data_IF_903198659226
#
_entry.id   IF_903198659226
#
_cell.length_a   1.000
_cell.length_b   1.000
_cell.length_c   1.000
_cell.angle_alpha   90.00
_cell.angle_beta   90.00
_cell.angle_gamma   90.00
#
_symmetry.space_group_name_H-M   'P 1'
#
loop_
_entity.id
_entity.type
_entity.pdbx_description
1 polymer ?
#
# COMPACT_ATOMS: atom_id res chain seq x y z
N UNK A 1 -7.18 -9.04 12.86
CA UNK A 1 -7.59 -8.26 11.12
C UNK A 1 -7.34 -6.46 12.22
N UNK A 2 -6.25 -5.37 11.19
CA UNK A 2 -6.56 -3.92 11.51
C UNK A 2 -5.18 -3.61 10.54
N UNK A 3 -4.76 -2.33 11.07
CA UNK A 3 -4.02 -1.36 10.62
C UNK A 3 -2.69 -1.54 11.33
N UNK A 4 -1.29 -2.12 10.56
CA UNK A 4 -0.11 -1.37 11.47
C UNK A 4 0.64 -0.56 10.19
N UNK A 5 1.59 0.51 10.91
CA UNK A 5 1.99 1.43 10.07
C UNK A 5 3.51 1.65 10.92
N UNK A 6 4.19 1.71 10.10
CA UNK A 6 6.09 1.77 10.57
C UNK A 6 6.09 3.10 10.55
N UNK A 7 7.66 3.78 10.78
CA UNK A 7 8.34 4.63 11.15
C UNK A 7 8.08 5.92 9.90
N UNK A 8 8.04 7.05 10.43
CA UNK A 8 7.78 8.30 9.49
C UNK A 8 7.04 8.22 8.06
N UNK A 9 5.30 7.60 8.65
CA UNK A 9 4.42 7.40 7.79
C UNK A 9 3.99 8.96 7.22
N UNK A 10 3.75 9.33 6.27
CA UNK A 10 3.29 10.65 5.86
C UNK A 10 1.85 10.41 5.40
N UNK A 11 0.68 10.84 5.73
CA UNK A 11 -0.45 10.69 4.96
C UNK A 11 -1.59 12.02 4.70
N UNK A 12 -1.73 12.44 3.62
CA UNK A 12 -1.85 13.43 2.75
C UNK A 12 -3.26 13.72 3.79
N UNK A 13 -4.29 14.79 3.13
CA UNK A 13 -5.24 15.09 3.35
C UNK A 13 -6.50 14.40 2.75
N UNK A 14 -7.36 14.32 3.15
CA UNK A 14 -8.73 13.22 2.52
C UNK A 14 -8.23 11.92 2.17
N UNK A 15 -7.21 11.35 2.64
CA UNK A 15 -6.66 9.94 2.50
C UNK A 15 -7.43 9.23 3.53
N UNK A 16 -7.54 7.55 2.91
CA UNK A 16 -8.72 6.66 3.80
C UNK A 16 -8.09 5.33 3.76
N UNK A 17 -8.13 4.80 5.00
CA UNK A 17 -7.56 3.03 5.21
C UNK A 17 -8.89 2.43 5.45
N UNK A 18 -9.73 2.10 4.25
CA UNK A 18 -11.11 1.35 5.31
C UNK A 18 -10.77 0.04 5.08
N UNK A 19 -9.55 -0.91 4.84
CA UNK A 19 -9.24 -1.97 4.62
C UNK A 19 -8.26 -2.42 6.03
N UNK A 20 -7.90 -3.85 5.94
CA UNK A 20 -6.69 -4.77 6.79
C UNK A 20 -6.01 -3.60 6.04
N UNK A 21 -4.40 -3.27 6.51
CA UNK A 21 -3.33 -2.74 5.84
C UNK A 21 -2.14 -3.17 6.43
N UNK A 22 -0.86 -3.26 6.01
CA UNK A 22 0.71 -3.09 6.58
C UNK A 22 1.55 -2.28 5.56
N UNK A 23 1.47 -1.04 6.81
CA UNK A 23 2.45 -0.20 5.64
C UNK A 23 3.54 0.14 6.47
N UNK A 24 5.01 -0.08 5.87
CA UNK A 24 6.56 0.06 5.94
C UNK A 24 6.72 1.62 6.28
N UNK A 25 7.87 1.57 6.50
CA UNK A 25 8.43 2.63 7.03
C UNK A 25 8.52 3.33 5.53
N UNK A 26 9.14 4.88 5.85
CA UNK A 26 9.13 5.72 5.01
C UNK A 26 8.28 5.85 3.80
N UNK A 27 7.04 5.75 4.49
CA UNK A 27 5.97 5.60 3.19
C UNK A 27 5.10 7.21 3.02
N UNK A 28 4.73 7.41 2.40
CA UNK A 28 4.45 9.01 1.90
C UNK A 28 2.85 8.54 0.87
N UNK A 29 1.45 8.99 1.56
CA UNK A 29 0.45 9.17 0.54
C UNK A 29 0.37 10.50 0.40
N UNK A 30 0.40 11.11 -1.19
CA UNK A 30 -0.06 12.21 -1.19
C UNK A 30 -1.71 12.42 -0.95
N UNK A 31 -2.75 13.57 -1.16
CA UNK A 31 -3.63 13.53 -0.79
C UNK A 31 -4.60 12.70 -1.33
N UNK A 32 -5.89 12.08 -1.22
CA UNK A 32 -6.97 12.21 -1.84
C UNK A 32 -6.97 9.99 -2.07
N UNK A 33 -5.45 9.64 -1.43
CA UNK A 33 -5.52 8.18 -1.33
C UNK A 33 -5.91 7.60 -0.73
N UNK A 34 -6.71 5.91 -1.63
CA UNK A 34 -7.72 5.53 -0.37
C UNK A 34 -7.21 4.10 -1.14
N UNK A 35 -7.08 3.10 0.25
CA UNK A 35 -7.04 1.88 0.43
C UNK A 35 -7.91 1.37 0.84
N UNK A 36 -9.19 0.30 -0.17
CA UNK A 36 -10.41 -0.25 -0.10
C UNK A 36 -10.64 -1.33 -0.32
N UNK A 37 -11.52 -2.22 0.11
CA UNK A 37 -11.68 -3.59 -0.24
C UNK A 37 -12.29 -3.51 -1.41
N UNK A 38 -11.87 -5.33 -1.86
CA UNK A 38 -12.33 -5.51 -3.20
C UNK A 38 -13.44 -6.31 -3.53
N UNK A 39 -13.54 -6.93 -2.55
CA UNK A 39 -14.67 -7.90 -1.91
C UNK A 39 -15.55 -7.61 -0.54
N UNK A 40 -15.89 -6.73 -0.41
CA UNK A 40 -16.77 -5.58 0.48
C UNK A 40 -18.30 -6.60 0.66
N UNK A 41 -18.62 -7.02 -0.49
CA UNK A 41 -19.96 -7.59 -0.63
C UNK A 41 -19.97 -9.00 -1.44
N UNK A 42 -20.26 -9.80 -0.84
CA UNK A 42 -20.51 -10.62 -2.19
C UNK A 42 -21.68 -11.16 -3.19
N UNK A 43 -21.59 -10.08 -4.11
CA UNK A 43 -21.98 -9.77 -5.43
C UNK A 43 -22.72 -10.95 -6.07
N UNK A 44 -22.20 -12.27 -6.08
CA UNK A 44 -22.64 -13.50 -6.51
C UNK A 44 -24.14 -14.31 -6.09
N UNK A 45 -24.65 -13.37 -5.34
CA UNK A 45 -25.78 -13.69 -4.38
C UNK A 45 -27.25 -13.75 -5.45
N UNK A 46 -27.60 -14.72 -5.79
CA UNK A 46 -28.65 -14.87 -6.68
C UNK A 46 -29.90 -14.62 -6.01
N UNK A 47 -30.86 -13.57 -6.47
CA UNK A 47 -32.42 -13.01 -5.77
C UNK A 47 -32.07 -12.14 -4.81
N UNK A 48 -31.09 -11.60 -4.15
CA UNK A 48 -30.03 -10.55 -3.47
C UNK A 48 -29.92 -9.11 -4.03
N UNK A 49 -30.69 -8.34 -3.53
CA UNK A 49 -30.03 -7.32 -4.09
C UNK A 49 -28.85 -6.62 -3.06
N UNK A 50 -27.52 -6.16 -3.70
CA UNK A 50 -26.95 -5.66 -3.69
C UNK A 50 -26.58 -4.84 -2.24
N UNK A 51 -27.81 -4.15 -2.06
CA UNK A 51 -27.61 -3.41 -0.51
C UNK A 51 -27.68 -3.77 0.83
N UNK A 52 -28.28 -5.81 0.58
CA UNK A 52 -28.27 -6.84 1.45
C UNK A 52 -27.76 -7.44 1.29
N UNK A 53 -26.82 -7.74 0.30
CA UNK A 53 -25.66 -8.95 0.36
C UNK A 53 -25.00 -9.00 1.50
N UNK A 54 -24.52 -10.22 1.59
CA UNK A 54 -23.46 -10.35 2.80
C UNK A 54 -22.11 -9.98 2.99
N UNK A 55 -21.53 -8.88 3.79
CA UNK A 55 -20.87 -7.92 4.08
C UNK A 55 -19.46 -8.86 4.55
N UNK A 56 -18.10 -8.50 4.26
CA UNK A 56 -17.18 -8.61 5.04
C UNK A 56 -17.01 -8.51 6.49
N UNK A 57 -17.76 -7.70 7.09
CA UNK A 57 -17.96 -7.51 8.49
C UNK A 57 -19.17 -8.42 9.63
N UNK A 58 -19.48 -8.79 8.47
CA UNK A 58 -21.18 -9.78 9.27
C UNK A 58 -20.00 -11.16 9.44
N UNK A 59 -20.38 -11.46 10.64
CA UNK A 59 -20.16 -12.43 11.08
C UNK A 59 -20.17 -13.95 11.16
N UNK A 60 -20.79 -13.83 10.15
CA UNK A 60 -20.76 -15.47 8.91
C UNK A 60 -20.58 -15.36 7.52
N UNK A 61 -20.00 -14.21 7.40
CA UNK A 61 -19.08 -13.93 6.01
C UNK A 61 -18.55 -15.24 5.47
N UNK A 62 -18.51 -15.76 4.77
CA UNK A 62 -18.05 -17.05 3.94
C UNK A 62 -17.26 -17.13 2.63
N UNK A 63 -17.10 -15.49 2.00
CA UNK A 63 -17.06 -15.09 0.45
C UNK A 63 -15.40 -14.98 0.46
N UNK A 64 -15.31 -14.02 -0.66
CA UNK A 64 -13.61 -14.00 -0.66
C UNK A 64 -13.71 -12.47 -0.24
N UNK A 65 -11.99 -12.70 -0.37
CA UNK A 65 -11.11 -11.42 0.69
C UNK A 65 -11.73 -10.94 2.14
N UNK A 66 -11.84 -12.06 3.11
CA UNK A 66 -11.77 -12.40 4.27
C UNK A 66 -10.67 -12.42 5.18
N UNK A 67 -9.08 -12.41 4.44
CA UNK A 67 -8.33 -12.37 4.88
C UNK A 67 -7.17 -11.59 4.11
N UNK A 68 -8.04 -10.81 3.23
CA UNK A 68 -6.84 -10.13 2.61
C UNK A 68 -6.99 -8.71 2.93
N UNK A 69 -5.49 -8.25 2.53
CA UNK A 69 -5.14 -7.26 2.86
C UNK A 69 -4.39 -6.14 1.95
N UNK A 70 -3.89 -4.93 2.15
CA UNK A 70 -2.98 -3.70 1.32
C UNK A 70 -1.60 -4.17 1.91
N UNK A 71 -0.58 -4.53 1.49
CA UNK A 71 0.92 -4.50 1.89
C UNK A 71 1.35 -3.08 0.89
N UNK A 72 2.10 -2.62 1.92
CA UNK A 72 3.02 -1.54 1.14
C UNK A 72 3.90 -1.58 1.78
N UNK A 73 4.93 -1.80 1.47
CA UNK A 73 6.57 -1.86 1.72
C UNK A 73 7.31 -0.74 1.91
N UNK A 74 8.58 -0.39 2.49
CA UNK A 74 9.08 0.40 2.43
C UNK A 74 9.48 1.02 1.83
N UNK A 75 9.93 2.74 1.95
CA UNK A 75 10.23 3.82 0.61
C UNK A 75 8.94 3.82 -0.65
N UNK A 76 7.24 3.57 -0.38
CA UNK A 76 6.88 3.77 -0.98
C UNK A 76 5.81 5.18 -1.32
N UNK A 77 6.02 5.93 -2.44
CA UNK A 77 4.69 7.05 -2.95
C UNK A 77 4.13 6.49 -3.40
N UNK A 78 2.67 7.16 -2.68
CA UNK A 78 1.49 6.93 -3.52
C UNK A 78 1.04 8.18 -3.89
N UNK A 79 0.66 8.40 -5.34
CA UNK A 79 0.30 9.53 -6.07
C UNK A 79 -1.22 10.03 -5.55
N UNK A 80 -1.65 11.25 -5.61
CA UNK A 80 -2.86 12.76 -5.32
C UNK A 80 -3.65 10.95 -6.05
N UNK A 81 -5.22 11.02 -5.50
CA UNK A 81 -5.96 10.12 -5.26
C UNK A 81 -5.73 9.05 -6.12
N UNK A 82 -4.87 8.33 -5.51
CA UNK A 82 -4.67 6.87 -6.39
C UNK A 82 -5.30 5.83 -4.72
N UNK A 83 -5.90 4.75 -5.89
CA UNK A 83 -6.72 3.54 -5.25
C UNK A 83 -6.40 2.60 -4.89
N UNK A 84 -5.97 1.83 -4.28
CA UNK A 84 -5.13 0.72 -3.92
C UNK A 84 -6.26 -0.92 -3.30
N UNK A 85 -6.41 -1.82 -4.34
CA UNK A 85 -7.30 -2.31 -3.93
C UNK A 85 -6.60 -3.65 -2.90
N UNK A 86 -7.59 -4.46 -1.87
CA UNK A 86 -7.00 -5.15 -1.07
C UNK A 86 -6.71 -6.28 -1.88
N UNK A 87 -5.70 -7.20 -1.23
CA UNK A 87 -4.92 -8.79 -1.68
C UNK A 87 -3.87 -8.02 -2.85
N UNK A 88 -3.25 -6.55 -2.87
CA UNK A 88 -2.22 -6.04 -3.34
C UNK A 88 -0.97 -5.67 -2.48
N UNK A 89 0.35 -6.11 -2.94
CA UNK A 89 1.48 -5.84 -2.42
C UNK A 89 1.90 -4.84 -3.73
N UNK A 90 2.74 -3.67 -2.45
CA UNK A 90 3.34 -2.33 -3.45
C UNK A 90 4.90 -2.49 -2.45
N UNK A 91 5.79 -3.27 -4.00
CA UNK A 91 7.02 -3.87 -3.78
C UNK A 91 7.57 -2.46 -3.11
N UNK A 92 8.78 -2.45 -2.03
CA UNK A 92 10.06 -1.27 -1.39
C UNK A 92 10.10 -0.28 -3.08
N UNK A 93 10.35 0.36 -2.49
CA UNK A 93 11.03 1.87 -3.37
C UNK A 93 9.99 1.92 -4.67
N UNK A 94 8.90 1.47 -4.74
CA UNK A 94 7.66 1.70 -5.95
C UNK A 94 7.26 3.45 -5.59
N UNK A 95 6.73 3.59 -6.92
CA UNK A 95 5.81 4.21 -7.41
C UNK A 95 4.45 4.54 -8.05
N UNK A 96 3.08 5.04 -7.20
CA UNK A 96 2.10 4.84 -7.76
C UNK A 96 1.80 6.36 -8.31
N UNK A 97 1.52 6.50 -9.69
CA UNK A 97 1.84 7.48 -9.98
C UNK A 97 -0.06 8.28 -9.98
N UNK A 98 -0.09 9.24 -9.64
CA UNK A 98 -1.71 9.87 -9.88
C UNK A 98 -2.45 9.73 -10.12
N UNK A 99 -4.08 9.14 -9.54
CA UNK A 99 -5.41 9.04 -10.22
C UNK A 99 -5.38 7.81 -10.54
N UNK A 100 -4.42 6.57 -10.28
CA UNK A 100 -4.22 4.96 -10.57
C UNK A 100 -4.80 4.56 -9.70
N UNK A 101 -5.36 3.63 -9.98
CA UNK A 101 -6.74 2.26 -9.61
C UNK A 101 -5.02 0.76 -9.51
N UNK A 102 -4.78 0.78 -7.97
CA UNK A 102 -3.70 -0.27 -8.66
C UNK A 102 -4.52 -1.91 -8.10
N UNK A 103 -4.34 -3.21 -8.97
CA UNK A 103 -5.70 -3.94 -8.57
C UNK A 103 -4.43 -5.39 -8.80
N UNK A 104 -3.19 -5.00 -8.93
CA UNK A 104 -2.40 -6.14 -9.23
C UNK A 104 -1.34 -6.03 -7.95
N UNK A 105 -0.59 -6.78 -7.77
CA UNK A 105 0.99 -6.62 -7.11
C UNK A 105 2.03 -5.43 -8.10
N UNK A 106 2.71 -4.63 -7.07
CA UNK A 106 3.95 -3.65 -7.74
C UNK A 106 5.13 -4.38 -7.19
N UNK A 107 6.09 -4.34 -8.52
CA UNK A 107 7.52 -4.55 -8.42
C UNK A 107 8.22 -3.99 -7.29
N UNK A 108 9.15 -3.80 -6.68
CA UNK A 108 10.19 -3.15 -5.86
C UNK A 108 10.49 -2.08 -7.12
N UNK A 109 11.04 -0.80 -6.63
CA UNK A 109 11.33 -0.01 -6.89
C UNK A 109 11.14 0.66 -8.76
N UNK A 110 9.64 0.62 -8.81
CA UNK A 110 9.21 0.51 -10.24
C UNK A 110 7.65 1.41 -10.20
N UNK A 111 7.60 2.38 -10.89
CA UNK A 111 6.93 2.88 -11.02
C UNK A 111 4.70 2.89 -12.25
N UNK A 112 4.13 2.63 -11.02
CA UNK A 112 3.17 2.06 -11.91
C UNK A 112 1.92 3.54 -12.05
N UNK A 113 1.47 2.91 -12.73
CA UNK A 113 -0.14 3.97 -13.06
C UNK A 113 -1.29 3.75 -14.35
N UNK A 114 -2.57 4.33 -14.18
CA UNK A 114 -3.37 4.47 -14.96
C UNK A 114 -4.71 3.86 -14.13
N UNK A 115 -5.29 3.10 -14.81
CA UNK A 115 -6.58 2.44 -14.53
C UNK A 115 -7.01 1.22 -15.55
N UNK A 116 -6.67 -0.01 -15.27
CA UNK A 116 -6.19 -0.34 -13.99
C UNK A 116 -4.79 -0.16 -13.90
N UNK A 117 -3.97 0.33 -13.14
CA UNK A 117 -2.35 0.44 -13.39
C UNK A 117 -1.66 -0.41 -13.71
N UNK A 118 -0.10 -0.10 -14.44
CA UNK A 118 0.41 -1.43 -15.20
C UNK A 118 1.74 -0.43 -15.15
N UNK A 119 2.71 -1.05 -14.99
CA UNK A 119 3.93 -1.02 -14.96
C UNK A 119 4.58 0.11 -16.18
N UNK A 120 5.21 1.45 -16.05
CA UNK A 120 5.24 2.58 -16.74
C UNK A 120 6.77 2.44 -17.28
N UNK A 121 7.64 1.97 -15.77
CA UNK A 121 9.11 2.28 -16.02
C UNK A 121 9.48 1.76 -14.82
N UNK A 122 10.72 1.39 -14.31
CA UNK A 122 11.69 1.14 -13.28
C UNK A 122 11.95 2.64 -13.09
N UNK A 123 12.27 2.76 -11.30
CA UNK A 123 11.99 3.93 -10.88
C UNK A 123 13.80 4.58 -11.04
N UNK A 124 14.52 3.96 -10.81
CA UNK A 124 16.27 3.87 -11.09
C UNK A 124 16.48 3.87 -12.92
N UNK A 125 17.26 4.58 -13.43
CA UNK A 125 17.42 4.41 -14.74
C UNK A 125 18.78 3.14 -14.90
N UNK A 126 19.54 2.96 -14.00
CA UNK A 126 20.52 1.87 -13.95
C UNK A 126 20.59 1.19 -12.77
N UNK A 127 21.10 -0.05 -12.32
CA UNK A 127 21.31 -1.38 -11.44
C UNK A 127 22.03 -0.50 -10.59
N UNK A 128 23.24 0.33 -11.34
CA UNK A 128 24.24 0.51 -10.01
C UNK A 128 23.30 1.85 -9.23
N UNK A 129 22.33 3.02 -9.66
CA UNK A 129 22.01 3.75 -9.12
C UNK A 129 20.87 3.34 -7.34
N UNK A 130 20.33 2.19 -8.39
CA UNK A 130 19.29 1.43 -7.18
C UNK A 130 20.20 0.73 -6.29
N UNK A 131 21.45 0.28 -6.52
CA UNK A 131 22.45 -0.60 -5.68
C UNK A 131 22.24 0.77 -4.55
N UNK A 132 22.98 1.46 -5.37
CA UNK A 132 23.51 2.80 -3.99
C UNK A 132 22.59 3.30 -3.18
N UNK A 133 21.48 3.57 -3.95
CA UNK A 133 19.93 3.88 -3.25
C UNK A 133 19.87 3.16 -2.11
N UNK A 134 19.70 1.72 -2.38
CA UNK A 134 19.53 0.73 -1.18
C UNK A 134 20.43 0.74 -0.19
N UNK A 135 21.95 0.90 -0.34
CA UNK A 135 23.09 1.11 0.51
C UNK A 135 23.09 2.37 1.15
N UNK A 136 22.82 3.44 0.69
CA UNK A 136 23.06 4.67 0.99
C UNK A 136 21.68 4.57 2.71
N UNK A 137 20.63 4.08 2.12
CA UNK A 137 19.51 4.42 2.44
C UNK A 137 19.42 3.45 4.07
N UNK A 138 19.91 1.95 4.18
CA UNK A 138 20.64 0.84 4.73
C UNK A 138 21.50 1.58 5.93
N UNK A 139 22.34 2.33 5.65
CA UNK A 139 23.46 3.26 6.58
C UNK A 139 22.74 4.22 7.23
N UNK A 140 21.47 4.49 6.84
CA UNK A 140 20.70 6.14 7.59
C UNK A 140 20.02 5.00 8.76
N UNK A 141 19.52 4.27 7.94
CA UNK A 141 18.39 3.30 9.07
C UNK A 141 19.90 2.78 10.30
N UNK A 142 20.81 2.22 10.25
CA UNK A 142 21.70 2.11 11.20
C UNK A 142 22.16 3.44 12.34
N UNK A 143 22.21 4.24 11.62
CA UNK A 143 22.78 5.50 12.23
C UNK A 143 21.39 5.99 12.75
N UNK A 144 20.34 6.07 12.71
CA UNK A 144 18.80 6.33 14.09
C UNK A 144 19.07 5.27 15.16
N UNK A 145 19.08 4.17 14.48
CA UNK A 145 19.38 3.17 15.93
C UNK A 145 20.22 3.05 16.85
N UNK A 146 21.21 3.46 16.32
CA UNK A 146 22.34 3.81 17.21
C UNK A 146 22.32 5.28 17.67
N UNK A 147 21.51 6.28 17.40
CA UNK A 147 21.04 8.01 18.01
C UNK A 147 20.00 7.40 19.62
N UNK A 148 18.58 6.42 18.79
CA UNK A 148 18.09 5.64 19.49
C UNK A 148 18.38 5.05 21.34
N UNK A 149 20.04 4.51 20.41
CA UNK A 149 20.01 3.66 21.70
C UNK A 149 20.73 4.61 22.63
N UNK A 150 21.84 5.15 22.08
CA UNK A 150 22.32 6.48 23.24
C UNK A 150 21.71 7.30 23.92
N UNK A 151 20.28 7.84 23.28
CA UNK A 151 19.66 8.55 24.11
C UNK A 151 18.43 7.49 25.27
N UNK A 152 18.93 6.03 25.57
CA UNK A 152 17.86 5.88 26.24
C UNK A 152 19.15 4.80 27.74
N UNK A 153 20.32 5.58 27.40
CA UNK A 153 21.15 5.39 28.76
C UNK A 153 21.42 6.61 29.13
#
# INVERSE_FOLDING_TARGET
>A
NGISIGDNFYMGKYSQIECDAIIGNDVMFANFVSLVGKYDHNYTQVGVAMRHASRIRDNNYNWKGINQKVVIEDDVWVGHGAIILTGVTIGKGSIIAAGSVVTCDVEPYSIYGGNPARKIKDRFLTEEDRAEHIRLCSLKEVHVEMKNKDNRN
#
